data_IF_673469696232
#
_entry.id   IF_673469696232
#
_cell.length_a   1.000
_cell.length_b   1.000
_cell.length_c   1.000
_cell.angle_alpha   90.00
_cell.angle_beta   90.00
_cell.angle_gamma   90.00
#
_symmetry.space_group_name_H-M   'P 1'
#
loop_
_entity.id
_entity.type
_entity.pdbx_description
1 polymer ?
#
# COMPACT_ATOMS: atom_id res chain seq x y z
N UNK A 1 9.52 8.13 7.23
CA UNK A 1 8.74 8.27 5.98
C UNK A 1 8.25 9.78 6.99
N UNK A 2 7.41 9.74 8.10
CA UNK A 2 7.13 10.89 8.62
C UNK A 2 8.76 11.99 9.59
N UNK A 3 9.85 11.47 9.69
CA UNK A 3 10.92 11.76 10.33
C UNK A 3 11.59 12.76 8.84
N UNK A 4 11.47 11.71 7.62
CA UNK A 4 12.12 12.12 6.61
C UNK A 4 11.44 13.68 6.03
N UNK A 5 10.37 13.58 6.22
CA UNK A 5 9.32 14.65 5.26
C UNK A 5 9.30 16.21 7.33
N UNK A 6 9.41 15.61 7.95
CA UNK A 6 9.85 16.74 9.27
C UNK A 6 11.02 17.42 8.55
N UNK A 7 12.19 16.36 8.30
CA UNK A 7 13.56 17.12 7.98
C UNK A 7 13.54 17.95 6.60
N UNK A 8 12.69 17.32 5.72
CA UNK A 8 12.81 18.02 4.28
C UNK A 8 11.53 19.59 4.78
N UNK A 9 10.88 19.49 5.16
CA UNK A 9 9.73 20.58 5.65
C UNK A 9 10.72 21.68 6.46
N UNK A 10 11.54 21.35 7.47
CA UNK A 10 12.60 22.13 8.02
C UNK A 10 13.31 22.53 7.41
N UNK A 11 14.23 22.23 6.65
CA UNK A 11 15.66 22.32 5.89
C UNK A 11 15.09 23.18 4.66
N UNK A 12 13.83 22.85 3.68
CA UNK A 12 13.59 23.42 2.57
C UNK A 12 12.78 24.88 2.29
N UNK A 13 11.88 24.90 3.01
CA UNK A 13 10.98 25.94 2.89
C UNK A 13 11.64 26.95 3.94
N UNK A 14 11.84 28.21 3.18
CA UNK A 14 12.29 29.65 3.52
C UNK A 14 11.16 30.50 3.78
N UNK A 15 10.10 30.70 4.41
CA UNK A 15 8.36 31.21 4.74
C UNK A 15 8.74 31.59 5.85
N UNK A 16 8.51 32.65 6.31
CA UNK A 16 8.62 33.25 7.41
C UNK A 16 9.69 34.15 8.62
N UNK A 17 9.47 34.98 9.62
CA UNK A 17 10.87 34.64 10.44
C UNK A 17 11.90 34.11 10.33
N UNK A 18 12.89 33.92 10.68
CA UNK A 18 14.35 33.32 11.05
C UNK A 18 14.59 33.29 12.55
N UNK A 19 14.04 31.86 12.58
CA UNK A 19 14.05 31.20 14.22
C UNK A 19 15.54 31.49 14.76
N UNK A 20 16.07 29.97 14.03
CA UNK A 20 17.81 29.93 14.41
C UNK A 20 18.75 30.09 12.87
N UNK A 21 19.74 30.71 13.07
CA UNK A 21 20.36 29.63 11.63
C UNK A 21 21.85 29.30 12.21
N UNK A 22 21.68 27.76 11.48
CA UNK A 22 22.66 26.76 11.68
C UNK A 22 23.58 27.08 10.69
N UNK A 23 24.93 28.10 10.24
CA UNK A 23 25.42 28.07 9.14
C UNK A 23 24.65 28.31 7.85
N UNK A 24 24.96 27.56 6.57
CA UNK A 24 24.20 27.92 5.44
C UNK A 24 22.74 27.73 5.11
N UNK A 25 22.03 27.08 6.29
CA UNK A 25 20.79 26.71 6.66
C UNK A 25 20.01 27.52 7.94
N UNK A 26 19.08 28.58 7.12
CA UNK A 26 17.65 29.19 7.87
C UNK A 26 17.14 28.44 8.51
N UNK A 27 16.55 28.13 9.91
CA UNK A 27 15.31 27.57 9.82
C UNK A 27 14.50 28.96 10.15
N UNK A 28 13.36 28.56 9.60
CA UNK A 28 12.14 29.72 9.28
C UNK A 28 11.10 28.92 10.12
N UNK A 29 9.86 29.87 10.89
CA UNK A 29 9.29 29.77 11.59
C UNK A 29 8.25 28.67 11.24
N UNK A 30 7.97 29.60 9.33
CA UNK A 30 6.96 28.56 8.89
C UNK A 30 7.45 27.35 8.21
N UNK A 31 8.79 26.87 8.00
CA UNK A 31 9.48 25.31 7.74
C UNK A 31 9.05 24.32 8.39
N UNK A 32 9.14 25.20 10.27
CA UNK A 32 9.13 24.71 11.18
C UNK A 32 7.26 24.07 11.45
N UNK A 33 6.98 24.79 11.53
CA UNK A 33 5.12 24.54 11.34
C UNK A 33 4.29 23.89 11.05
N UNK A 34 4.25 24.04 9.22
CA UNK A 34 4.26 22.90 8.03
C UNK A 34 4.49 21.88 8.14
N UNK A 35 6.19 21.76 8.59
CA UNK A 35 6.84 20.63 9.06
C UNK A 35 5.86 19.98 9.94
N UNK A 36 5.91 19.94 11.02
CA UNK A 36 5.02 19.04 12.21
C UNK A 36 3.97 19.44 11.63
N UNK A 37 2.75 20.01 11.20
CA UNK A 37 1.24 20.19 10.54
C UNK A 37 1.51 18.70 9.86
N UNK A 38 2.28 18.56 9.40
CA UNK A 38 2.88 17.72 7.84
C UNK A 38 2.77 16.46 8.68
N UNK A 39 3.91 16.14 9.05
CA UNK A 39 4.20 15.18 10.47
C UNK A 39 3.02 14.66 11.00
N UNK A 40 2.65 15.33 11.51
CA UNK A 40 1.20 14.55 12.52
C UNK A 40 0.27 14.32 11.33
N UNK A 41 0.17 14.90 10.43
CA UNK A 41 -1.29 14.45 9.14
C UNK A 41 -0.69 13.03 9.08
N UNK A 42 0.70 12.96 8.47
CA UNK A 42 1.06 11.41 8.16
C UNK A 42 0.76 10.75 9.57
N UNK A 43 1.54 10.73 10.59
CA UNK A 43 1.25 9.77 11.89
C UNK A 43 -0.25 9.59 11.68
N UNK A 44 -1.45 10.21 11.69
CA UNK A 44 -2.68 10.48 12.10
C UNK A 44 -3.19 9.17 10.94
N UNK A 45 -3.15 9.43 9.87
CA UNK A 45 -3.00 8.72 8.38
C UNK A 45 -3.06 7.33 8.91
N UNK A 46 -1.27 7.04 9.11
CA UNK A 46 -0.88 6.11 8.85
C UNK A 46 -1.08 4.79 9.86
N UNK A 47 -1.46 5.78 11.27
CA UNK A 47 -1.77 4.89 12.71
C UNK A 47 -3.66 4.67 12.16
N UNK A 48 -4.50 5.41 11.53
CA UNK A 48 -6.04 5.03 11.40
C UNK A 48 -6.10 4.03 10.50
N UNK A 49 -4.90 3.77 9.23
CA UNK A 49 -4.75 3.06 8.37
C UNK A 49 -4.85 1.76 8.53
N UNK A 50 -3.64 1.62 9.68
CA UNK A 50 -2.74 0.49 10.21
C UNK A 50 -4.20 -0.11 11.32
N UNK A 51 -4.72 0.91 11.98
CA UNK A 51 -5.81 0.48 12.86
C UNK A 51 -7.08 -0.40 12.11
N UNK A 52 -7.81 0.17 11.26
CA UNK A 52 -8.38 -0.27 10.08
C UNK A 52 -8.00 -1.98 9.95
N UNK A 53 -6.60 -1.52 8.91
CA UNK A 53 -6.31 -2.55 8.64
C UNK A 53 -5.95 -4.26 9.44
N UNK A 54 -5.67 -3.83 10.72
CA UNK A 54 -5.14 -4.94 12.09
C UNK A 54 -6.45 -5.11 12.76
N UNK A 55 -7.35 -4.37 12.37
CA UNK A 55 -8.99 -4.70 13.35
C UNK A 55 -10.17 -5.32 13.25
N UNK A 56 -9.87 -5.26 11.28
CA UNK A 56 -11.08 -5.64 10.38
C UNK A 56 -10.49 -6.35 9.42
N UNK A 57 -11.03 -7.67 9.27
CA UNK A 57 -10.98 -8.50 8.40
C UNK A 57 -11.32 -8.39 6.94
N UNK A 58 -10.50 -9.16 6.00
CA UNK A 58 -10.81 -8.35 4.42
C UNK A 58 -12.18 -8.47 3.63
N UNK A 59 -12.67 -9.32 4.54
CA UNK A 59 -14.49 -9.64 3.99
C UNK A 59 -15.19 -8.39 4.91
N UNK A 60 -14.87 -8.16 5.90
CA UNK A 60 -15.54 -6.95 6.62
C UNK A 60 -15.60 -5.77 5.64
N UNK A 61 -13.89 -5.76 5.16
CA UNK A 61 -14.11 -4.72 4.60
C UNK A 61 -14.14 -4.31 3.03
N UNK A 62 -14.38 -5.60 2.54
CA UNK A 62 -15.57 -5.75 1.55
C UNK A 62 -17.20 -5.47 1.74
N UNK A 63 -17.30 -5.97 2.28
CA UNK A 63 -19.15 -5.52 2.48
C UNK A 63 -19.26 -4.45 3.36
N UNK A 64 -17.97 -3.62 4.06
CA UNK A 64 -18.11 -1.74 3.79
C UNK A 64 -18.28 -1.14 3.07
N UNK A 65 -17.43 -1.60 1.86
CA UNK A 65 -17.28 -0.65 0.75
C UNK A 65 -18.75 -1.17 -0.30
N UNK A 66 -19.05 -2.23 0.06
CA UNK A 66 -20.64 -2.57 -0.78
C UNK A 66 -21.65 -1.06 -0.42
N UNK A 67 -21.67 -1.22 1.02
CA UNK A 67 -22.59 -0.65 2.11
C UNK A 67 -22.29 0.98 0.85
N UNK A 68 -21.02 1.70 1.02
CA UNK A 68 -20.10 2.35 0.17
C UNK A 68 -20.85 2.65 -1.14
N UNK A 69 -20.99 1.57 -1.79
CA UNK A 69 -20.96 1.83 -3.14
C UNK A 69 -22.90 1.83 -3.14
N UNK A 70 -23.75 1.53 -2.06
CA UNK A 70 -24.79 1.34 -2.27
C UNK A 70 -25.89 2.55 -2.98
N UNK A 71 -25.42 3.73 -2.61
CA UNK A 71 -25.79 4.71 -3.10
C UNK A 71 -25.75 4.71 -4.40
N UNK A 72 -24.62 4.53 -5.01
CA UNK A 72 -23.80 4.30 -6.42
C UNK A 72 -24.91 3.44 -7.01
N UNK A 73 -26.00 2.30 -6.70
CA UNK A 73 -26.73 2.21 -7.80
C UNK A 73 -27.61 2.82 -8.33
N UNK A 74 -28.27 4.24 -7.68
CA UNK A 74 -28.92 5.05 -8.50
C UNK A 74 -28.00 5.59 -9.92
N UNK A 75 -26.75 5.33 -9.85
CA UNK A 75 -26.44 5.44 -11.59
C UNK A 75 -26.18 4.56 -12.26
N UNK A 76 -26.43 3.35 -11.95
CA UNK A 76 -26.41 2.19 -12.75
C UNK A 76 -25.53 1.33 -12.34
N UNK A 77 -24.71 1.56 -11.06
CA UNK A 77 -23.48 0.23 -10.85
C UNK A 77 -24.09 -0.50 -9.88
N UNK A 78 -23.73 -1.54 -10.53
CA UNK A 78 -24.28 -3.00 -9.51
C UNK A 78 -23.56 -3.70 -8.42
N UNK A 79 -23.39 -2.75 -7.25
CA UNK A 79 -22.96 -3.02 -6.42
C UNK A 79 -22.18 -4.17 -5.86
N UNK A 80 -23.91 -4.80 -5.46
CA UNK A 80 -24.12 -6.52 -5.00
C UNK A 80 -22.83 -7.37 -5.67
N UNK A 81 -23.20 -7.03 -7.15
CA UNK A 81 -22.58 -8.12 -8.13
C UNK A 81 -21.14 -8.28 -7.55
N UNK A 82 -20.57 -6.74 -7.62
CA UNK A 82 -19.08 -6.52 -7.65
C UNK A 82 -18.76 -6.82 -6.19
N UNK A 83 -19.51 -6.45 -5.06
CA UNK A 83 -19.32 -7.37 -3.62
C UNK A 83 -19.14 -8.58 -3.80
N UNK A 84 -20.20 -9.57 -4.38
CA UNK A 84 -20.44 -11.25 -4.66
C UNK A 84 -18.77 -11.68 -5.23
N UNK A 85 -18.61 -11.29 -6.21
CA UNK A 85 -17.22 -11.20 -6.95
C UNK A 85 -15.80 -11.02 -5.75
N UNK A 86 -15.94 -9.79 -5.40
CA UNK A 86 -14.90 -9.38 -4.64
C UNK A 86 -15.25 -10.55 -3.06
N UNK A 87 -16.05 -10.92 -2.42
CA UNK A 87 -16.17 -12.16 -1.82
C UNK A 87 -15.55 -13.34 -1.99
N UNK A 88 -16.02 -13.94 -2.99
CA UNK A 88 -15.68 -14.70 -4.05
C UNK A 88 -13.78 -15.04 -4.06
N UNK A 89 -13.56 -13.82 -5.40
CA UNK A 89 -11.81 -13.11 -5.14
C UNK A 89 -10.81 -13.69 -3.97
N UNK A 90 -11.69 -13.31 -2.83
CA UNK A 90 -10.54 -12.77 -1.71
C UNK A 90 -10.82 -14.50 -0.86
N UNK A 91 -11.80 -15.38 -0.85
CA UNK A 91 -11.40 -16.29 -0.48
C UNK A 91 -10.70 -17.17 -1.40
N UNK A 92 -10.84 -17.18 -2.75
CA UNK A 92 -9.54 -17.84 -3.62
C UNK A 92 -8.15 -17.50 -3.74
N UNK A 93 -7.89 -16.50 -2.85
CA UNK A 93 -6.58 -15.97 -2.92
C UNK A 93 -5.88 -16.96 -1.80
N UNK A 94 -6.57 -17.59 -0.74
CA UNK A 94 -5.49 -18.46 -0.51
C UNK A 94 -5.24 -19.64 -0.82
N UNK A 95 -6.27 -19.95 -1.68
CA UNK A 95 -6.74 -21.15 -2.25
C UNK A 95 -5.37 -21.42 -3.83
N UNK A 96 -5.48 -20.23 -4.04
CA UNK A 96 -4.71 -19.75 -5.50
C UNK A 96 -3.40 -19.76 -4.84
N UNK A 97 -2.86 -19.10 -4.20
CA UNK A 97 -1.64 -19.36 -3.41
C UNK A 97 -1.08 -20.87 -3.02
N UNK A 98 -1.89 -21.45 -2.59
CA UNK A 98 -1.10 -22.63 -2.41
C UNK A 98 -0.90 -23.64 -3.56
N UNK A 99 -2.21 -23.36 -4.67
CA UNK A 99 -1.56 -24.09 -5.84
C UNK A 99 -1.06 -23.49 -6.32
N UNK A 100 -0.35 -22.56 -6.36
CA UNK A 100 0.49 -21.27 -6.76
C UNK A 100 2.16 -21.97 -6.40
N UNK A 101 1.82 -22.54 -5.31
CA UNK A 101 3.06 -22.80 -4.08
C UNK A 101 3.11 -24.50 -4.93
N UNK A 102 2.07 -25.43 -4.73
CA UNK A 102 2.73 -26.75 -5.03
C UNK A 102 3.07 -26.67 -7.20
N UNK A 103 2.38 -25.92 -7.41
CA UNK A 103 3.31 -25.96 -9.01
C UNK A 103 4.40 -25.60 -8.83
N UNK A 104 4.84 -24.23 -8.43
CA UNK A 104 6.49 -23.83 -8.26
C UNK A 104 7.17 -25.31 -7.59
N UNK A 105 6.92 -25.91 -6.68
CA UNK A 105 7.71 -27.26 -5.94
C UNK A 105 7.55 -28.24 -7.10
N UNK A 106 6.48 -28.61 -7.78
CA UNK A 106 6.31 -29.63 -8.93
C UNK A 106 7.73 -29.09 -10.02
N UNK A 107 7.54 -27.97 -10.64
CA UNK A 107 8.57 -27.26 -11.08
C UNK A 107 9.64 -27.40 -10.87
N UNK A 108 10.19 -27.00 -9.77
CA UNK A 108 11.45 -27.57 -9.18
C UNK A 108 11.66 -28.47 -9.18
N UNK A 109 11.15 -29.98 -8.77
CA UNK A 109 11.34 -31.22 -8.96
C UNK A 109 11.30 -31.51 -10.13
N UNK A 110 10.89 -30.87 -11.38
CA UNK A 110 10.92 -31.30 -12.87
C UNK A 110 12.54 -30.49 -13.20
N UNK A 111 13.06 -29.66 -12.39
CA UNK A 111 14.29 -29.18 -12.80
C UNK A 111 14.68 -27.78 -12.81
N UNK A 112 13.32 -27.25 -13.08
CA UNK A 112 13.43 -25.53 -13.09
C UNK A 112 13.63 -24.48 -11.96
N UNK A 113 15.31 -23.69 -12.33
CA UNK A 113 15.75 -22.82 -11.79
C UNK A 113 15.14 -21.38 -11.92
N UNK A 114 14.32 -21.46 -11.10
CA UNK A 114 13.94 -19.39 -10.92
C UNK A 114 14.67 -18.66 -10.17
N UNK A 115 16.19 -19.26 -9.23
CA UNK A 115 17.06 -18.47 -8.59
C UNK A 115 17.67 -18.13 -9.27
N UNK A 116 18.18 -18.89 -10.09
CA UNK A 116 19.63 -18.59 -10.95
C UNK A 116 19.30 -17.96 -12.54
N UNK A 117 20.80 -17.03 -12.96
CA UNK A 117 20.79 -16.91 -14.48
C UNK A 117 20.52 -15.59 -14.80
N UNK A 118 20.67 -15.18 -16.05
CA UNK A 118 20.26 -13.93 -16.61
C UNK A 118 18.56 -13.58 -16.65
N UNK A 119 18.44 -12.54 -16.27
CA UNK A 119 16.74 -11.98 -15.99
C UNK A 119 15.94 -12.36 -17.08
N UNK A 120 16.07 -12.81 -18.65
CA UNK A 120 15.22 -13.71 -19.48
C UNK A 120 14.94 -14.87 -19.46
N UNK A 121 15.99 -15.56 -18.53
CA UNK A 121 15.75 -17.05 -18.33
C UNK A 121 15.04 -17.42 -17.08
N UNK A 122 15.01 -16.42 -16.23
CA UNK A 122 13.84 -16.34 -15.19
C UNK A 122 12.63 -16.02 -15.66
N UNK A 123 12.53 -14.92 -15.95
CA UNK A 123 11.22 -14.79 -16.89
C UNK A 123 10.57 -15.86 -17.15
N UNK A 124 11.62 -16.73 -18.60
CA UNK A 124 11.09 -17.49 -19.39
C UNK A 124 10.55 -18.71 -18.28
N UNK A 125 11.69 -19.10 -17.26
CA UNK A 125 10.91 -20.13 -16.27
C UNK A 125 10.21 -19.66 -15.74
N UNK A 126 9.38 -18.65 -15.35
CA UNK A 126 7.58 -18.31 -15.03
C UNK A 126 6.31 -19.18 -16.11
N UNK A 127 6.88 -18.93 -17.31
CA UNK A 127 6.12 -19.66 -18.01
C UNK A 127 4.88 -20.27 -17.66
N UNK A 128 5.76 -22.02 -17.32
CA UNK A 128 4.83 -23.30 -16.67
C UNK A 128 4.26 -22.83 -15.38
N UNK A 129 4.31 -21.77 -14.51
CA UNK A 129 3.36 -21.46 -13.62
C UNK A 129 1.85 -20.58 -14.21
N UNK A 130 2.02 -19.89 -15.35
CA UNK A 130 0.76 -19.81 -15.93
C UNK A 130 0.18 -21.02 -16.61
#
# INVERSE_FOLDING_TARGET
LVLFTLILHVLLPKEGPVLMTLGPFAIHEGGVMNGLFIATRLLTLVMLTSLITLTTSPIDLTDGVESLFTPLKKVGLPAHELALMMSIALRFIPTFMQETEKILKAQMARGVDFSSGPISKRIKALLPLL
#
